data_IF_117218903429
#
_entry.id   IF_117218903429
#
_cell.length_a   1.000
_cell.length_b   1.000
_cell.length_c   1.000
_cell.angle_alpha   90.00
_cell.angle_beta   90.00
_cell.angle_gamma   90.00
#
_symmetry.space_group_name_H-M   'P 1'
#
loop_
_entity.id
_entity.type
_entity.pdbx_description
1 polymer ?
#
# COMPACT_ATOMS: atom_id res chain seq x y z
N UNK A 1 2.52 8.45 36.68
CA UNK A 1 2.20 9.19 35.60
C UNK A 1 2.21 8.42 34.37
N UNK A 2 1.38 7.86 33.71
CA UNK A 2 1.57 7.00 32.37
C UNK A 2 2.45 7.07 31.86
N UNK A 3 3.49 6.32 31.09
CA UNK A 3 4.48 6.17 30.23
C UNK A 3 3.78 6.64 28.88
N UNK A 4 2.51 6.20 28.67
CA UNK A 4 1.60 6.12 27.27
C UNK A 4 1.11 7.61 27.32
N UNK A 5 0.50 8.46 28.25
CA UNK A 5 -0.28 9.38 28.48
C UNK A 5 -0.03 10.54 27.42
N UNK A 6 1.51 10.91 27.14
CA UNK A 6 1.29 11.62 25.61
C UNK A 6 0.95 11.34 24.35
N UNK A 7 0.44 10.52 24.02
CA UNK A 7 -0.26 10.64 22.67
C UNK A 7 -1.57 10.17 22.33
N UNK A 8 -2.02 10.05 23.76
CA UNK A 8 -4.04 9.54 23.30
C UNK A 8 -4.66 10.47 23.42
N UNK A 9 -4.48 11.81 22.86
CA UNK A 9 -5.85 12.29 22.47
C UNK A 9 -5.46 13.28 20.94
N UNK A 10 -6.21 12.67 20.48
CA UNK A 10 -6.97 13.17 19.03
C UNK A 10 -8.06 12.47 18.81
N UNK A 11 -9.61 12.79 19.22
CA UNK A 11 -10.59 12.20 18.38
C UNK A 11 -10.61 12.50 16.89
N UNK A 12 -10.08 11.18 15.83
CA UNK A 12 -10.12 11.15 14.49
C UNK A 12 -11.04 10.52 13.83
N UNK A 13 -12.36 10.99 13.14
CA UNK A 13 -13.19 9.74 12.60
C UNK A 13 -12.93 8.57 11.90
N UNK A 14 -13.25 7.72 11.93
CA UNK A 14 -12.90 6.31 11.50
C UNK A 14 -12.52 6.23 10.25
N UNK A 15 -10.48 6.03 10.05
CA UNK A 15 -10.26 5.49 8.83
C UNK A 15 -10.60 3.68 8.87
N UNK A 16 -11.00 3.29 7.99
CA UNK A 16 -11.01 1.92 7.69
C UNK A 16 -9.18 1.12 8.40
N UNK A 17 -9.34 0.07 8.68
CA UNK A 17 -8.30 0.02 9.67
C UNK A 17 -6.76 -0.45 8.85
N UNK A 18 -6.10 0.60 8.46
CA UNK A 18 -4.96 -0.09 7.59
C UNK A 18 -3.82 -0.04 8.56
N UNK A 19 -4.29 -0.27 9.64
CA UNK A 19 -3.39 -0.71 10.80
C UNK A 19 -3.83 -2.17 11.77
N UNK A 20 -3.18 -3.36 11.88
CA UNK A 20 -3.82 -4.13 12.66
C UNK A 20 -2.48 -5.32 12.90
N UNK A 21 -2.51 -5.31 14.06
CA UNK A 21 -1.28 -6.34 15.04
C UNK A 21 -1.91 -7.35 15.32
N UNK A 22 -1.76 -8.59 15.18
CA UNK A 22 -2.24 -10.18 15.40
C UNK A 22 -1.56 -10.13 17.12
N UNK A 23 -2.57 -10.71 18.21
CA UNK A 23 -2.74 -10.41 19.26
C UNK A 23 -1.85 -11.32 19.87
N UNK A 24 -1.35 -12.35 18.93
CA UNK A 24 0.11 -13.28 19.40
C UNK A 24 1.53 -12.64 19.63
N UNK A 25 1.46 -11.84 18.57
CA UNK A 25 2.56 -10.52 18.24
C UNK A 25 2.91 -9.76 19.30
N UNK A 26 1.18 -8.52 19.58
CA UNK A 26 1.25 -8.23 20.99
C UNK A 26 1.78 -8.48 22.27
N UNK A 27 1.26 -9.95 22.24
CA UNK A 27 1.07 -10.71 23.84
C UNK A 27 3.18 -10.49 23.94
N UNK A 28 3.53 -11.54 22.58
CA UNK A 28 5.04 -11.64 22.97
C UNK A 28 5.30 -10.56 22.99
N UNK A 29 5.69 -9.07 22.17
CA UNK A 29 6.33 -7.89 22.55
C UNK A 29 5.88 -7.36 23.94
N UNK A 30 4.38 -7.99 24.69
CA UNK A 30 4.37 -7.07 26.18
C UNK A 30 5.24 -8.52 26.64
N UNK A 31 6.02 -9.12 26.62
CA UNK A 31 6.58 -10.39 27.16
C UNK A 31 5.38 -11.47 28.41
N UNK A 32 4.13 -11.51 27.58
CA UNK A 32 3.28 -12.47 28.17
C UNK A 32 3.11 -13.28 27.53
N UNK A 33 3.07 -14.58 28.23
CA UNK A 33 2.09 -15.44 27.46
C UNK A 33 0.73 -15.61 27.48
N UNK A 34 0.43 -16.26 25.56
CA UNK A 34 -0.98 -15.58 25.27
C UNK A 34 -2.09 -15.64 25.80
N UNK A 35 -2.31 -16.86 26.87
CA UNK A 35 -3.25 -16.77 27.49
C UNK A 35 -3.39 -16.28 28.93
N UNK A 36 -2.09 -15.13 29.36
CA UNK A 36 -2.47 -14.54 30.56
C UNK A 36 -2.45 -12.96 29.50
N UNK A 37 -2.13 -13.05 28.46
CA UNK A 37 -2.16 -11.57 27.72
C UNK A 37 -3.79 -11.59 27.80
N UNK A 38 -4.62 -12.70 27.04
CA UNK A 38 -5.69 -12.69 26.98
C UNK A 38 -6.46 -12.54 28.01
N UNK A 39 -6.35 -13.13 29.33
CA UNK A 39 -6.87 -13.13 30.71
C UNK A 39 -7.01 -11.29 31.18
N UNK A 40 -5.38 -11.03 30.89
CA UNK A 40 -5.36 -9.51 31.67
C UNK A 40 -6.41 -8.55 30.93
N UNK A 41 -6.50 -9.02 29.28
CA UNK A 41 -6.98 -7.68 28.60
C UNK A 41 -8.62 -8.09 28.28
N UNK A 42 -9.38 -9.15 28.86
CA UNK A 42 -10.92 -9.48 29.07
C UNK A 42 -11.49 -8.45 29.59
N UNK A 43 -11.26 -7.53 30.98
CA UNK A 43 -12.24 -6.47 31.07
C UNK A 43 -11.71 -5.31 30.28
N UNK A 44 -11.08 -5.33 29.32
CA UNK A 44 -11.16 -3.75 28.68
C UNK A 44 -12.38 -3.93 27.55
N UNK A 45 -13.19 -5.49 27.17
CA UNK A 45 -14.03 -6.00 26.59
C UNK A 45 -14.98 -5.59 27.20
N UNK A 46 -15.40 -5.33 28.58
CA UNK A 46 -16.89 -5.41 29.14
C UNK A 46 -16.92 -4.64 29.72
N UNK A 47 -18.09 -3.79 29.24
CA UNK A 47 -18.73 -2.10 29.54
C UNK A 47 -18.60 -1.74 30.74
N UNK A 48 -18.20 -2.69 32.25
CA UNK A 48 -18.61 -2.50 33.33
C UNK A 48 -17.16 -2.43 33.98
N UNK A 49 -16.78 -1.21 33.92
CA UNK A 49 -15.47 -1.12 35.00
C UNK A 49 -14.79 -1.03 34.68
N UNK A 50 -14.29 -0.71 33.48
CA UNK A 50 -12.95 -0.15 32.73
C UNK A 50 -12.89 1.13 32.52
N UNK A 51 -12.07 1.69 33.15
CA UNK A 51 -11.93 3.16 32.03
C UNK A 51 -11.31 3.34 31.15
N UNK A 52 -11.08 2.39 30.03
CA UNK A 52 -11.14 2.33 28.64
C UNK A 52 -11.83 0.90 28.18
N UNK A 53 -12.91 1.00 27.50
CA UNK A 53 -13.52 0.06 26.73
C UNK A 53 -13.23 -0.25 25.43
N UNK A 54 -12.54 -1.32 24.51
CA UNK A 54 -12.56 -1.32 23.61
C UNK A 54 -13.45 -1.77 22.25
N UNK A 55 -13.21 -1.16 21.31
CA UNK A 55 -14.58 -0.82 20.46
C UNK A 55 -14.27 -1.95 19.04
N UNK A 56 -14.70 -3.03 19.06
CA UNK A 56 -15.05 -3.55 17.50
C UNK A 56 -15.01 -2.59 16.73
N UNK A 57 -14.24 -2.59 15.68
CA UNK A 57 -13.90 -1.46 14.25
C UNK A 57 -13.34 0.03 14.88
N UNK A 58 -13.03 -0.17 15.96
CA UNK A 58 -12.38 0.81 16.48
C UNK A 58 -10.69 0.60 16.72
N UNK A 59 -10.62 -0.48 17.68
CA UNK A 59 -9.62 -0.78 18.32
C UNK A 59 -8.96 -2.16 17.96
N UNK A 60 -9.82 -2.76 17.89
CA UNK A 60 -10.08 -4.37 17.05
C UNK A 60 -10.94 -4.71 15.77
N UNK A 61 -10.41 -5.98 14.99
CA UNK A 61 -11.26 -6.56 14.73
C UNK A 61 -10.60 -8.15 14.94
N UNK A 62 -11.92 -8.49 14.23
CA UNK A 62 -11.78 -10.30 14.19
C UNK A 62 -10.84 -10.83 12.91
N UNK A 63 -9.42 -11.47 13.02
CA UNK A 63 -10.01 -12.42 11.61
C UNK A 63 -10.10 -13.84 11.08
N UNK A 64 -10.83 -13.88 12.56
CA UNK A 64 -11.01 -15.71 12.96
C UNK A 64 -11.78 -15.30 13.90
N UNK A 65 -13.37 -15.28 13.83
CA UNK A 65 -14.93 -14.88 14.69
C UNK A 65 -14.99 -16.65 15.25
N UNK A 66 -14.60 -17.48 14.45
CA UNK A 66 -14.74 -18.50 14.86
C UNK A 66 -13.84 -19.46 16.16
N UNK A 67 -12.39 -18.76 15.65
CA UNK A 67 -10.97 -18.68 16.60
C UNK A 67 -11.20 -17.80 17.51
N UNK A 68 -11.59 -16.73 17.25
CA UNK A 68 -11.68 -15.56 18.55
C UNK A 68 -10.46 -15.21 18.05
N UNK A 69 -9.49 -14.66 16.92
CA UNK A 69 -8.49 -14.25 16.69
C UNK A 69 -8.70 -13.13 16.67
N UNK A 70 -7.73 -12.00 17.07
CA UNK A 70 -8.02 -10.65 17.08
C UNK A 70 -7.08 -9.44 16.33
N UNK A 71 -7.20 -8.99 15.63
CA UNK A 71 -6.27 -8.12 15.31
C UNK A 71 -6.35 -6.30 15.78
N UNK A 72 -5.55 -5.68 16.68
CA UNK A 72 -5.66 -4.75 17.09
C UNK A 72 -5.09 -3.93 16.75
N UNK A 73 -5.95 -2.61 16.26
CA UNK A 73 -5.73 -1.36 15.92
C UNK A 73 -4.78 -0.36 16.84
N UNK A 74 -3.87 0.81 16.31
CA UNK A 74 -2.85 1.20 16.75
C UNK A 74 -3.49 1.37 17.63
N UNK A 75 -4.66 2.38 18.31
CA UNK A 75 -5.60 2.64 19.41
C UNK A 75 -5.89 1.92 20.34
N UNK A 76 -6.19 0.34 19.79
CA UNK A 76 -6.10 -0.85 20.56
C UNK A 76 -5.07 -1.32 21.40
N UNK A 77 -3.57 -0.94 20.81
CA UNK A 77 -2.40 -1.21 21.17
C UNK A 77 -2.15 -0.21 22.41
N UNK A 78 -1.80 0.72 22.33
CA UNK A 78 -1.91 1.92 23.00
C UNK A 78 -2.95 1.80 24.21
N UNK A 79 -4.37 1.71 24.07
CA UNK A 79 -5.39 1.36 25.04
C UNK A 79 -4.90 0.08 26.02
N UNK A 80 -4.61 -0.69 25.84
CA UNK A 80 -4.06 -2.25 26.11
C UNK A 80 -2.32 -2.00 26.51
N UNK A 81 -1.65 -1.22 26.17
CA UNK A 81 -0.41 -1.11 26.78
C UNK A 81 -0.66 -0.07 27.97
N UNK A 82 -1.39 0.95 27.85
CA UNK A 82 -1.88 2.25 28.90
C UNK A 82 -2.56 1.41 30.36
N UNK A 83 -3.54 0.66 29.50
CA UNK A 83 -3.80 0.07 30.74
C UNK A 83 -3.36 -1.27 31.49
N UNK A 84 -2.25 -1.89 30.81
CA UNK A 84 -1.50 -2.74 31.83
C UNK A 84 -0.26 -2.19 32.58
N UNK A 85 -0.11 -1.36 32.35
CA UNK A 85 0.45 0.26 32.59
C UNK A 85 0.47 0.77 33.99
N UNK A 86 -0.84 0.48 34.23
CA UNK A 86 -1.85 1.11 35.61
C UNK A 86 -2.07 -0.26 36.48
N UNK A 87 -1.92 -1.49 36.19
CA UNK A 87 -2.38 -2.41 37.42
C UNK A 87 -1.80 -2.53 38.07
N UNK A 88 -2.76 -2.41 39.57
CA UNK A 88 -1.10 -2.10 40.88
C UNK A 88 -0.69 -3.95 40.87
N UNK A 89 -0.93 -4.70 40.17
CA UNK A 89 -0.08 -6.03 40.52
C UNK A 89 0.70 -6.53 39.48
N UNK A 90 1.03 -5.28 38.42
CA UNK A 90 1.60 -5.76 37.43
C UNK A 90 2.00 -4.38 36.59
N UNK A 91 3.23 -4.21 36.63
CA UNK A 91 4.28 -3.04 36.01
C UNK A 91 4.85 -3.68 34.33
N UNK A 92 4.39 -3.43 33.68
CA UNK A 92 5.31 -3.39 32.22
C UNK A 92 6.79 -3.52 32.29
N UNK A 93 7.41 -4.29 31.94
CA UNK A 93 8.74 -4.03 31.77
C UNK A 93 9.32 -3.01 30.60
N UNK A 94 10.53 -2.54 30.81
CA UNK A 94 10.76 -1.53 30.39
C UNK A 94 11.07 -1.80 29.01
N UNK A 95 11.64 -3.04 28.71
CA UNK A 95 11.90 -3.89 27.80
C UNK A 95 10.61 -3.92 26.69
N UNK A 96 9.50 -4.45 27.30
CA UNK A 96 8.12 -4.81 26.73
C UNK A 96 7.97 -3.41 26.30
N UNK A 97 7.65 -2.20 27.01
CA UNK A 97 7.71 -1.03 26.64
C UNK A 97 7.92 -0.72 25.36
N UNK A 98 9.35 -0.99 25.56
CA UNK A 98 10.37 -0.41 23.90
C UNK A 98 9.91 -1.39 22.67
N UNK A 99 9.63 -2.50 22.96
CA UNK A 99 9.25 -3.72 21.92
C UNK A 99 8.21 -2.91 21.22
N UNK A 100 6.89 -2.85 22.49
CA UNK A 100 5.54 -2.15 21.58
C UNK A 100 5.67 -1.00 20.59
N UNK A 101 6.55 -0.51 20.98
CA UNK A 101 6.81 1.06 20.57
C UNK A 101 7.70 0.82 19.72
N UNK A 102 8.72 -0.08 19.54
CA UNK A 102 9.30 -0.79 18.04
C UNK A 102 8.61 -1.14 16.91
N UNK A 103 7.07 -1.70 17.47
CA UNK A 103 6.54 -2.83 16.60
C UNK A 103 5.26 -1.12 15.89
N UNK A 104 4.82 -0.36 16.49
CA UNK A 104 4.20 1.14 16.07
C UNK A 104 5.25 1.22 15.20
N UNK A 105 5.89 1.57 15.52
CA UNK A 105 7.66 2.66 14.20
C UNK A 105 7.72 1.60 13.10
N UNK A 106 7.87 0.58 13.30
CA UNK A 106 7.77 -0.50 12.48
C UNK A 106 6.78 -0.50 11.60
N UNK A 107 5.76 -0.64 11.82
CA UNK A 107 4.37 -0.35 11.14
C UNK A 107 4.40 1.16 10.12
N UNK A 108 4.24 1.86 11.15
CA UNK A 108 4.34 3.04 10.03
C UNK A 108 5.50 3.40 8.98
N UNK A 109 6.57 2.78 9.56
CA UNK A 109 7.70 2.43 8.27
C UNK A 109 7.03 2.25 7.04
N UNK A 110 6.29 0.58 7.35
CA UNK A 110 5.65 -0.62 6.44
C UNK A 110 4.82 0.25 5.59
N UNK A 111 3.82 0.98 6.21
CA UNK A 111 2.99 1.99 5.40
C UNK A 111 3.49 3.17 4.34
N UNK A 112 4.88 4.21 4.80
CA UNK A 112 5.30 4.93 4.24
C UNK A 112 6.25 3.81 3.36
N UNK A 113 6.73 2.93 3.56
CA UNK A 113 7.53 2.27 2.33
C UNK A 113 6.53 1.54 1.00
N UNK A 114 5.37 1.23 1.75
CA UNK A 114 4.22 0.35 0.82
C UNK A 114 3.85 2.12 0.01
N UNK A 115 3.55 3.22 0.42
CA UNK A 115 2.99 4.17 -0.10
C UNK A 115 4.17 4.60 -1.17
N UNK A 116 5.56 4.64 -0.84
CA UNK A 116 6.70 4.59 -1.94
C UNK A 116 6.22 4.03 -3.34
N UNK A 117 6.31 2.56 -2.56
CA UNK A 117 6.52 1.55 -4.07
C UNK A 117 5.45 1.89 -4.80
N UNK A 118 4.58 2.56 -4.22
CA UNK A 118 2.83 2.50 -4.65
C UNK A 118 3.35 3.63 -5.92
N UNK A 119 3.83 4.70 -5.19
CA UNK A 119 3.78 6.00 -6.29
C UNK A 119 5.49 5.73 -7.06
N UNK A 120 6.16 5.04 -7.29
CA UNK A 120 7.04 4.86 -8.37
C UNK A 120 6.75 4.00 -9.03
N UNK A 121 5.77 3.04 -8.61
CA UNK A 121 4.91 1.98 -10.00
C UNK A 121 3.89 3.11 -10.95
N UNK A 122 3.37 3.83 -9.97
CA UNK A 122 2.56 4.37 -10.64
C UNK A 122 3.02 5.99 -11.20
N UNK A 123 4.61 6.11 -11.53
CA UNK A 123 5.33 7.41 -11.92
C UNK A 123 6.57 6.85 -12.27
N UNK A 124 6.45 6.02 -13.15
CA UNK A 124 7.68 5.40 -13.27
C UNK A 124 7.64 5.14 -14.94
N UNK A 125 6.81 5.98 -15.62
CA UNK A 125 6.14 5.74 -17.28
C UNK A 125 7.69 6.31 -18.05
N UNK A 126 8.47 7.06 -17.51
CA UNK A 126 9.52 7.79 -18.31
C UNK A 126 10.95 6.89 -17.78
N UNK A 127 10.95 5.62 -17.16
CA UNK A 127 11.74 4.84 -16.93
C UNK A 127 12.56 4.77 -18.13
N UNK A 128 14.10 5.00 -18.39
CA UNK A 128 15.30 4.49 -19.64
C UNK A 128 15.43 3.65 -19.04
N UNK A 129 16.54 3.57 -19.73
CA UNK A 129 17.51 2.16 -19.27
C UNK A 129 18.76 2.74 -20.64
N UNK A 130 19.55 4.11 -19.68
CA UNK A 130 20.73 4.25 -20.88
C UNK A 130 22.28 4.32 -19.68
N UNK A 131 23.33 3.72 -20.54
CA UNK A 131 24.75 3.53 -20.08
C UNK A 131 24.70 2.54 -18.65
N UNK A 132 24.08 1.78 -18.46
CA UNK A 132 24.04 0.87 -17.43
C UNK A 132 23.25 1.72 -16.27
N UNK A 133 22.67 2.46 -16.18
CA UNK A 133 21.98 3.18 -15.37
C UNK A 133 20.23 3.78 -15.73
N UNK A 134 19.55 3.39 -14.58
CA UNK A 134 18.34 3.98 -14.60
C UNK A 134 17.82 5.58 -14.56
N UNK A 135 16.75 5.87 -15.24
CA UNK A 135 16.56 7.24 -15.34
C UNK A 135 15.38 7.51 -14.93
N UNK A 136 14.93 8.86 -14.80
CA UNK A 136 13.21 9.13 -14.55
C UNK A 136 13.34 10.25 -14.75
N UNK A 137 12.61 10.77 -15.47
CA UNK A 137 12.34 12.53 -15.91
C UNK A 137 12.11 13.17 -14.80
N UNK A 138 12.28 14.38 -14.64
CA UNK A 138 12.00 15.32 -13.80
C UNK A 138 10.53 15.13 -13.60
N UNK A 139 9.54 15.33 -14.41
CA UNK A 139 8.11 14.68 -14.03
C UNK A 139 7.82 13.62 -13.36
N UNK A 140 8.54 12.65 -13.39
CA UNK A 140 8.34 11.27 -12.71
C UNK A 140 8.75 11.65 -11.27
N UNK A 141 9.87 12.21 -11.43
CA UNK A 141 10.88 12.12 -10.25
C UNK A 141 10.02 13.46 -9.21
N UNK A 142 9.23 14.38 -9.97
CA UNK A 142 8.55 15.05 -9.02
C UNK A 142 7.31 14.19 -8.21
N UNK A 143 6.49 13.97 -8.86
CA UNK A 143 5.46 13.02 -8.55
C UNK A 143 5.92 11.94 -7.32
N UNK A 144 7.16 10.88 -7.65
CA UNK A 144 7.53 10.20 -6.77
C UNK A 144 8.08 10.74 -5.47
N UNK A 145 8.89 11.85 -5.20
CA UNK A 145 9.43 12.56 -3.95
C UNK A 145 8.15 13.12 -3.43
N UNK A 146 6.86 13.53 -4.54
CA UNK A 146 5.36 13.99 -3.78
C UNK A 146 5.51 15.88 -4.05
N UNK A 147 6.55 16.22 -4.62
CA UNK A 147 6.96 17.59 -4.39
C UNK A 147 6.32 18.54 -5.34
N UNK A 148 6.76 19.47 -5.69
CA UNK A 148 6.58 20.85 -6.59
C UNK A 148 8.13 20.77 -7.59
N UNK A 149 8.00 21.04 -8.84
CA UNK A 149 8.87 21.38 -9.90
C UNK A 149 9.61 22.43 -9.38
N UNK A 150 9.42 23.71 -8.47
CA UNK A 150 9.98 24.32 -8.05
C UNK A 150 10.46 24.56 -6.78
N UNK A 151 10.10 23.01 -6.22
CA UNK A 151 10.89 22.15 -5.03
C UNK A 151 12.08 21.62 -5.05
N UNK A 152 11.72 20.79 -5.94
CA UNK A 152 12.79 19.95 -7.16
C UNK A 152 14.08 21.37 -7.19
N UNK A 153 13.75 21.81 -8.40
CA UNK A 153 14.87 22.98 -8.53
C UNK A 153 15.43 23.54 -7.08
N UNK A 154 14.81 24.33 -6.08
CA UNK A 154 15.53 24.45 -5.01
C UNK A 154 16.20 23.13 -4.22
N UNK A 155 15.53 21.89 -4.44
CA UNK A 155 16.53 21.10 -4.15
C UNK A 155 17.94 20.66 -5.07
N UNK A 156 17.67 20.83 -5.56
CA UNK A 156 18.89 20.46 -6.82
C UNK A 156 20.05 21.82 -6.44
N UNK A 157 19.69 22.59 -6.15
CA UNK A 157 20.31 24.19 -6.58
C UNK A 157 21.31 23.69 -5.04
N UNK A 158 20.49 23.66 -3.78
CA UNK A 158 20.87 23.78 -2.37
C UNK A 158 22.10 22.52 -2.53
N UNK A 159 21.94 21.23 -3.31
CA UNK A 159 22.97 20.06 -3.67
C UNK A 159 24.04 20.99 -4.08
N UNK A 160 23.85 21.62 -5.09
CA UNK A 160 25.25 22.11 -6.03
C UNK A 160 26.12 22.97 -4.70
N UNK A 161 25.57 23.34 -4.07
CA UNK A 161 26.28 24.72 -3.08
C UNK A 161 27.07 23.65 -2.27
N UNK A 162 26.33 22.10 -1.74
CA UNK A 162 26.57 21.39 -0.47
C UNK A 162 28.11 21.23 -0.80
N UNK A 163 28.74 20.87 -1.84
CA UNK A 163 30.14 20.42 -1.73
C UNK A 163 29.95 19.25 -2.91
N UNK A 164 28.84 18.37 -2.44
CA UNK A 164 28.16 17.31 -2.91
C UNK A 164 27.66 17.22 -4.08
N UNK A 165 27.97 18.09 -5.45
CA UNK A 165 27.20 18.50 -6.70
C UNK A 165 26.80 17.19 -7.42
N UNK A 166 25.64 17.46 -8.41
CA UNK A 166 24.63 16.48 -9.18
C UNK A 166 26.54 16.31 -9.96
N UNK A 167 26.57 15.32 -10.72
CA UNK A 167 27.50 14.79 -11.68
C UNK A 167 26.53 14.27 -12.89
N UNK A 168 26.83 15.39 -14.09
CA UNK A 168 26.12 14.91 -15.37
C UNK A 168 26.81 13.28 -15.99
N UNK A 169 25.38 12.48 -15.95
CA UNK A 169 25.81 11.07 -16.93
C UNK A 169 25.98 9.80 -15.81
N UNK A 170 26.09 10.48 -14.25
CA UNK A 170 25.39 9.75 -13.09
C UNK A 170 24.58 9.60 -12.13
N UNK A 171 24.46 11.21 -11.69
CA UNK A 171 23.09 11.87 -11.23
C UNK A 171 21.98 12.27 -12.11
N UNK A 172 22.37 13.33 -12.85
CA UNK A 172 21.47 13.26 -14.10
C UNK A 172 21.99 13.82 -15.34
N UNK A 173 20.78 13.82 -16.31
CA UNK A 173 20.81 13.87 -18.14
C UNK A 173 19.95 14.33 -18.56
N UNK A 174 20.47 14.99 -19.60
CA UNK A 174 19.45 15.53 -20.38
C UNK A 174 18.86 14.32 -21.68
N UNK A 175 17.46 14.17 -21.90
CA UNK A 175 17.33 13.14 -23.11
C UNK A 175 16.39 14.24 -23.86
N UNK A 176 16.55 14.48 -24.97
CA UNK A 176 15.42 15.44 -25.68
C UNK A 176 15.17 16.05 -25.27
N UNK A 177 16.01 17.23 -24.47
CA UNK A 177 15.32 18.55 -23.97
C UNK A 177 14.97 18.27 -22.45
N UNK A 178 14.64 17.39 -22.18
CA UNK A 178 13.70 16.92 -21.03
C UNK A 178 15.42 16.27 -19.64
N UNK A 179 14.86 16.82 -18.83
CA UNK A 179 16.24 16.68 -17.44
C UNK A 179 15.76 15.30 -17.05
N UNK A 180 16.35 14.00 -16.50
CA UNK A 180 16.33 13.17 -16.15
C UNK A 180 17.16 13.33 -15.15
N UNK A 181 16.58 12.45 -14.02
CA UNK A 181 17.79 11.81 -12.66
C UNK A 181 17.82 10.62 -12.60
N UNK A 182 18.96 9.73 -12.24
CA UNK A 182 18.96 8.43 -12.08
C UNK A 182 18.67 8.31 -10.23
N UNK A 183 18.72 6.99 -10.65
CA UNK A 183 18.18 6.26 -9.29
C UNK A 183 18.92 6.91 -7.86
N UNK A 184 20.57 6.67 -8.39
CA UNK A 184 21.82 7.81 -7.47
C UNK A 184 20.89 9.31 -7.63
N UNK A 185 20.87 10.00 -8.63
CA UNK A 185 20.24 11.56 -8.12
C UNK A 185 18.77 11.34 -7.31
N UNK A 186 17.47 10.56 -7.82
CA UNK A 186 16.88 10.70 -7.04
C UNK A 186 16.54 10.51 -5.44
N UNK A 187 18.06 9.56 -4.80
CA UNK A 187 18.31 9.59 -3.83
C UNK A 187 18.91 10.69 -3.03
N UNK A 188 19.85 11.27 -3.83
CA UNK A 188 20.33 12.77 -3.32
C UNK A 188 19.44 13.40 -3.27
N UNK A 189 18.35 13.63 -3.74
CA UNK A 189 16.85 14.75 -4.21
C UNK A 189 16.01 14.16 -2.83
N UNK A 190 16.34 13.00 -2.89
CA UNK A 190 15.30 12.53 -1.67
C UNK A 190 15.96 13.01 -0.46
N UNK A 191 17.47 12.85 -0.16
CA UNK A 191 18.10 13.33 1.46
C UNK A 191 18.08 15.23 1.72
N UNK A 192 17.90 15.92 0.42
CA UNK A 192 17.68 16.57 0.49
C UNK A 192 16.61 17.39 0.73
N UNK A 193 15.67 16.66 0.27
CA UNK A 193 14.09 17.32 0.60
C UNK A 193 13.67 16.40 2.14
N UNK A 194 14.62 15.50 2.40
CA UNK A 194 14.43 14.97 4.07
C UNK A 194 14.72 16.01 4.86
N UNK A 195 16.12 16.78 4.50
CA UNK A 195 16.47 17.80 5.41
C UNK A 195 15.79 19.21 5.48
N UNK A 196 15.61 19.67 4.11
CA UNK A 196 14.89 20.98 3.44
C UNK A 196 13.03 21.10 4.32
N UNK A 197 12.82 19.99 3.85
CA UNK A 197 11.44 19.94 4.12
C UNK A 197 10.47 20.24 5.79
N UNK A 198 9.80 21.18 6.13
CA UNK A 198 8.88 21.54 7.32
C UNK A 198 8.26 20.19 7.76
N UNK A 199 7.58 19.48 7.01
CA UNK A 199 6.70 18.84 7.55
C UNK A 199 7.37 17.05 8.02
N UNK A 200 7.08 16.43 9.05
CA UNK A 200 7.85 15.67 9.72
C UNK A 200 7.11 14.00 8.94
N UNK A 201 6.10 14.07 8.18
CA UNK A 201 5.76 13.16 7.61
C UNK A 201 6.34 13.12 6.22
N UNK A 202 6.68 14.13 5.71
CA UNK A 202 7.32 14.64 4.57
C UNK A 202 8.96 14.12 4.34
N UNK A 203 9.47 14.33 6.29
CA UNK A 203 10.88 14.40 5.92
C UNK A 203 10.99 12.42 6.24
N UNK A 204 10.03 12.14 6.76
CA UNK A 204 9.92 10.53 6.87
C UNK A 204 10.12 9.80 5.77
N UNK A 205 9.04 10.12 5.02
CA UNK A 205 8.90 10.08 3.18
C UNK A 205 10.12 9.87 2.73
N UNK A 206 10.65 10.87 2.29
CA UNK A 206 11.34 11.24 1.78
C UNK A 206 13.06 10.53 2.35
N UNK A 207 13.17 10.20 3.77
CA UNK A 207 14.14 9.54 4.32
C UNK A 207 14.17 8.10 4.16
N UNK A 208 13.00 7.60 3.84
CA UNK A 208 12.53 6.38 2.85
C UNK A 208 13.15 5.61 1.70
N UNK A 209 12.66 6.78 0.82
CA UNK A 209 13.36 6.56 -0.39
C UNK A 209 14.69 5.83 -1.06
N UNK A 210 15.88 6.33 -0.13
CA UNK A 210 16.95 5.66 -0.54
C UNK A 210 17.05 4.06 -0.15
N UNK A 211 16.06 3.31 0.60
CA UNK A 211 15.99 2.02 1.10
C UNK A 211 14.95 1.42 0.17
N UNK A 212 13.82 2.21 -0.19
CA UNK A 212 12.68 1.81 -0.52
C UNK A 212 13.17 1.90 -2.53
N UNK A 213 13.35 2.98 -3.06
CA UNK A 213 13.43 3.15 -4.85
C UNK A 213 14.22 2.23 -4.91
N UNK A 214 15.28 1.91 -4.83
CA UNK A 214 16.42 1.09 -5.45
C UNK A 214 15.99 -0.19 -6.43
N UNK A 215 15.13 -1.37 -5.27
CA UNK A 215 14.86 -2.30 -5.76
C UNK A 215 13.63 -2.56 -6.62
N UNK A 216 12.52 -1.43 -6.53
CA UNK A 216 10.83 -1.03 -7.20
C UNK A 216 11.80 -0.44 -8.48
N UNK A 217 12.80 0.21 -8.32
CA UNK A 217 13.01 0.60 -10.20
C UNK A 217 13.94 0.10 -10.73
N UNK A 218 14.95 -0.99 -10.18
CA UNK A 218 15.67 -2.34 -10.53
C UNK A 218 14.44 -3.14 -11.06
N UNK A 219 13.52 -3.43 -9.60
CA UNK A 219 12.37 -4.26 -10.64
C UNK A 219 11.75 -4.33 -11.68
N UNK A 220 11.15 -2.53 -12.19
CA UNK A 220 10.87 -1.93 -12.92
C UNK A 220 11.56 -2.12 -14.14
N UNK A 221 13.12 -2.03 -14.40
CA UNK A 221 13.78 -2.26 -15.99
C UNK A 221 13.92 -3.10 -15.75
N UNK A 222 13.99 -4.52 -14.94
CA UNK A 222 13.91 -6.06 -15.47
C UNK A 222 12.57 -6.21 -15.80
N UNK A 223 11.51 -6.32 -15.28
CA UNK A 223 9.85 -6.80 -15.58
C UNK A 223 9.85 -6.43 -16.88
N UNK A 224 9.61 -7.99 -17.53
CA UNK A 224 9.51 -8.58 -18.71
C UNK A 224 7.93 -8.07 -19.04
N UNK A 225 8.05 -6.71 -20.09
CA UNK A 225 6.35 -6.36 -20.27
C UNK A 225 6.49 -7.58 -21.16
N UNK A 226 5.11 -7.65 -20.91
CA UNK A 226 4.29 -8.95 -22.41
C UNK A 226 4.14 -8.10 -23.33
N UNK A 227 4.28 -9.00 -24.26
CA UNK A 227 3.68 -8.60 -25.54
C UNK A 227 2.59 -8.12 -25.64
N UNK A 228 2.08 -7.13 -26.77
CA UNK A 228 0.98 -6.52 -27.10
C UNK A 228 0.07 -8.02 -27.07
N UNK A 229 0.60 -8.86 -28.47
CA UNK A 229 -0.12 -10.34 -28.39
C UNK A 229 -0.41 -11.01 -27.20
N UNK A 230 0.52 -11.11 -26.37
CA UNK A 230 0.28 -11.88 -24.92
C UNK A 230 -0.90 -11.34 -24.59
N UNK A 231 -0.94 -9.64 -24.30
CA UNK A 231 -1.96 -9.06 -23.33
C UNK A 231 -3.28 -9.19 -24.47
N UNK A 232 -3.72 -9.18 -25.87
CA UNK A 232 -4.77 -9.46 -26.27
C UNK A 232 -4.97 -10.68 -26.00
N UNK A 233 -4.37 -11.59 -25.95
CA UNK A 233 -4.59 -13.72 -25.79
C UNK A 233 -5.20 -13.27 -24.88
N UNK A 234 -4.54 -12.68 -23.45
CA UNK A 234 -5.41 -12.96 -22.40
C UNK A 234 -6.66 -12.12 -22.39
N UNK A 235 -7.00 -11.03 -22.61
CA UNK A 235 -7.68 -10.63 -22.55
C UNK A 235 -9.22 -11.24 -23.29
N UNK A 236 -8.73 -11.91 -24.53
CA UNK A 236 -9.97 -13.02 -24.83
C UNK A 236 -9.99 -14.19 -24.20
N UNK A 237 -8.96 -14.81 -23.33
CA UNK A 237 -9.16 -15.49 -22.57
C UNK A 237 -9.87 -15.04 -21.43
N UNK A 238 -9.81 -14.62 -20.94
CA UNK A 238 -10.84 -13.99 -19.98
C UNK A 238 -12.31 -13.59 -20.46
N UNK A 239 -12.69 -13.21 -21.32
CA UNK A 239 -13.99 -13.04 -22.18
C UNK A 239 -14.49 -14.43 -22.44
N UNK A 240 -13.81 -15.48 -22.48
CA UNK A 240 -13.88 -16.67 -22.98
C UNK A 240 -14.06 -17.64 -21.62
N UNK A 241 -13.05 -17.44 -21.06
CA UNK A 241 -13.82 -18.15 -19.02
C UNK A 241 -14.71 -17.56 -18.88
N UNK A 242 -15.33 -16.02 -19.08
CA UNK A 242 -15.89 -15.29 -18.27
C UNK A 242 -17.57 -15.55 -19.21
N UNK A 243 -17.35 -16.52 -20.33
CA UNK A 243 -18.44 -16.89 -21.06
C UNK A 243 -19.15 -15.87 -21.66
N UNK A 244 -18.99 -14.53 -22.30
CA UNK A 244 -19.37 -13.17 -22.92
C UNK A 244 -20.26 -12.89 -21.77
N UNK A 245 -20.13 -12.95 -19.81
CA UNK A 245 -20.96 -12.46 -19.18
C UNK A 245 -20.35 -10.93 -18.52
N UNK A 246 -20.88 -10.15 -18.12
CA UNK A 246 -20.22 -9.06 -16.80
C UNK A 246 -20.33 -9.67 -15.48
N UNK A 247 -19.28 -9.75 -14.78
CA UNK A 247 -18.62 -11.06 -13.88
C UNK A 247 -19.35 -9.91 -12.77
N UNK A 248 -19.61 -8.50 -12.66
CA UNK A 248 -20.10 -7.85 -11.98
C UNK A 248 -21.77 -8.14 -11.63
N UNK A 249 -22.52 -7.45 -13.10
CA UNK A 249 -23.48 -7.25 -12.95
C UNK A 249 -24.91 -8.73 -13.64
N UNK A 250 -23.85 -9.72 -14.09
CA UNK A 250 -24.58 -10.81 -14.73
C UNK A 250 -25.35 -10.92 -16.03
N UNK A 251 -25.31 -9.50 -16.46
CA UNK A 251 -25.72 -9.21 -17.87
C UNK A 251 -24.68 -10.02 -19.16
N UNK A 252 -25.59 -10.56 -19.90
CA UNK A 252 -24.83 -11.19 -20.97
C UNK A 252 -25.36 -10.38 -22.44
N UNK A 253 -24.64 -10.62 -23.52
CA UNK A 253 -25.32 -9.79 -25.00
C UNK A 253 -26.11 -10.83 -25.51
N UNK A 254 -27.40 -10.24 -26.29
CA UNK A 254 -28.89 -10.92 -26.63
C UNK A 254 -28.90 -10.17 -27.76
N UNK A 255 -30.01 -11.01 -28.58
CA UNK A 255 -30.07 -10.12 -29.80
C UNK A 255 -30.95 -9.26 -29.75
N UNK A 256 -31.61 -8.30 -28.71
CA UNK A 256 -31.87 -7.20 -28.32
C UNK A 256 -30.82 -6.33 -27.61
N UNK A 257 -30.12 -6.57 -26.50
CA UNK A 257 -29.49 -6.20 -25.98
C UNK A 257 -28.25 -6.33 -26.33
N UNK A 258 -27.47 -5.34 -27.16
CA UNK A 258 -25.75 -5.45 -27.87
C UNK A 258 -24.98 -5.01 -26.99
N UNK A 259 -25.05 -5.68 -25.57
CA UNK A 259 -24.24 -5.44 -24.54
C UNK A 259 -22.56 -5.07 -25.09
N UNK A 260 -21.96 -4.36 -24.84
CA UNK A 260 -20.41 -4.82 -25.29
C UNK A 260 -19.83 -4.82 -24.02
N UNK A 261 -18.66 -6.16 -23.60
CA UNK A 261 -17.82 -6.32 -22.94
C UNK A 261 -16.53 -6.36 -23.60
N UNK A 262 -15.85 -5.29 -22.26
CA UNK A 262 -14.66 -4.94 -22.16
C UNK A 262 -13.93 -6.56 -21.13
N UNK A 263 -12.69 -6.39 -21.57
CA UNK A 263 -11.81 -7.01 -20.24
C UNK A 263 -10.96 -6.07 -19.79
N UNK A 264 -11.19 -6.19 -18.22
CA UNK A 264 -11.03 -4.70 -17.28
C UNK A 264 -9.43 -5.29 -16.53
N UNK A 265 -8.54 -4.93 -16.62
CA UNK A 265 -7.16 -4.87 -15.88
C UNK A 265 -7.52 -4.49 -14.52
N UNK A 266 -7.30 -5.61 -13.73
CA UNK A 266 -7.56 -4.95 -11.85
C UNK A 266 -6.68 -4.44 -11.83
N UNK A 267 -5.47 -4.34 -11.62
CA UNK A 267 -3.92 -4.21 -11.86
C UNK A 267 -4.17 -3.15 -13.29
N UNK A 268 -3.71 -1.97 -13.51
CA UNK A 268 -3.25 -1.13 -14.65
C UNK A 268 -2.61 -1.75 -15.62
N UNK A 269 -2.29 -2.18 -16.69
CA UNK A 269 -1.59 -2.78 -17.46
C UNK A 269 -0.66 -1.88 -17.99
N UNK A 270 -0.23 -0.47 -17.34
CA UNK A 270 0.83 0.09 -17.60
C UNK A 270 1.23 0.54 -16.42
N UNK A 271 1.05 0.85 -15.43
CA UNK A 271 2.06 0.68 -14.19
C UNK A 271 2.51 -0.62 -13.57
N UNK A 272 1.58 -1.67 -14.01
CA UNK A 272 1.88 -3.29 -13.29
C UNK A 272 2.02 -4.21 -14.57
N UNK A 273 2.80 -3.91 -15.59
CA UNK A 273 2.87 -4.57 -17.06
C UNK A 273 3.78 -6.07 -16.77
N UNK A 274 4.11 -6.41 -16.12
CA UNK A 274 4.22 -7.98 -15.77
C UNK A 274 2.78 -8.58 -15.49
N UNK A 275 1.90 -8.04 -14.55
CA UNK A 275 0.41 -8.48 -14.80
C UNK A 275 -0.16 -8.53 -16.14
N UNK A 276 0.12 -7.57 -16.93
CA UNK A 276 -0.59 -7.52 -17.97
C UNK A 276 -1.35 -8.21 -19.13
N UNK A 277 -0.57 -9.63 -18.84
CA UNK A 277 -0.89 -10.85 -19.38
C UNK A 277 -1.35 -11.97 -18.32
N UNK A 278 -1.78 -11.75 -17.23
CA UNK A 278 -2.06 -12.57 -16.06
C UNK A 278 -3.56 -12.63 -16.27
N UNK A 279 -3.53 -13.62 -16.49
CA UNK A 279 -5.75 -14.37 -16.26
C UNK A 279 -6.24 -13.94 -15.30
N UNK A 280 -5.34 -13.92 -13.68
CA UNK A 280 -6.27 -13.55 -13.26
C UNK A 280 -6.21 -11.77 -13.28
N UNK A 281 -5.29 -11.12 -13.46
CA UNK A 281 -5.87 -9.40 -13.26
C UNK A 281 -6.64 -9.40 -14.63
N UNK A 282 -7.68 -9.73 -15.06
CA UNK A 282 -8.29 -9.57 -16.11
C UNK A 282 -9.55 -10.68 -15.73
N UNK A 283 -10.87 -9.14 -15.24
CA UNK A 283 -12.27 -9.55 -15.48
C UNK A 283 -13.10 -9.20 -16.46
N UNK A 284 -14.33 -9.64 -16.52
CA UNK A 284 -14.99 -8.89 -18.02
C UNK A 284 -15.72 -8.49 -17.35
N UNK A 285 -16.42 -7.04 -17.63
CA UNK A 285 -17.20 -6.82 -17.28
C UNK A 285 -18.19 -5.38 -18.70
N UNK A 286 -19.03 -5.06 -18.65
CA UNK A 286 -19.43 -4.15 -19.26
C UNK A 286 -18.92 -3.20 -19.36
N UNK A 287 -18.88 -2.28 -21.35
CA UNK A 287 -18.21 -1.34 -21.18
C UNK A 287 -18.39 0.03 -20.56
N UNK A 288 -19.56 0.40 -20.48
CA UNK A 288 -20.77 1.33 -19.23
C UNK A 288 -19.89 0.90 -18.00
N UNK A 289 -20.01 -0.47 -16.97
CA UNK A 289 -19.08 -0.54 -15.93
C UNK A 289 -17.97 -0.21 -16.03
N UNK A 290 -17.16 -0.45 -16.98
CA UNK A 290 -15.73 -0.32 -17.35
C UNK A 290 -15.67 1.31 -17.16
N UNK A 291 -16.60 2.14 -17.89
CA UNK A 291 -16.52 3.66 -18.07
C UNK A 291 -16.69 4.34 -16.58
N UNK A 292 -17.73 3.97 -15.94
CA UNK A 292 -18.06 4.22 -14.53
C UNK A 292 -17.17 4.27 -13.89
N UNK A 293 -16.82 3.10 -13.56
CA UNK A 293 -15.52 2.81 -12.40
C UNK A 293 -14.36 3.75 -12.73
N UNK A 294 -13.53 3.95 -13.93
CA UNK A 294 -12.30 4.52 -14.47
C UNK A 294 -13.10 6.73 -14.29
N UNK A 295 -14.60 7.16 -14.62
CA UNK A 295 -15.36 8.10 -14.08
C UNK A 295 -15.02 8.21 -12.72
N UNK A 296 -15.12 7.24 -11.87
CA UNK A 296 -15.22 7.57 -10.30
C UNK A 296 -13.90 7.68 -9.86
N UNK A 297 -12.97 7.15 -10.18
CA UNK A 297 -11.64 6.74 -10.17
C UNK A 297 -10.69 7.88 -10.33
N UNK A 298 -11.58 9.46 -11.57
CA UNK A 298 -10.91 10.55 -11.76
C UNK A 298 -10.60 10.08 -13.29
N UNK A 299 -10.75 9.59 -14.08
CA UNK A 299 -11.01 9.52 -15.23
C UNK A 299 -9.82 8.27 -15.76
N UNK A 300 -9.84 8.02 -17.38
CA UNK A 300 -9.05 6.83 -17.66
C UNK A 300 -7.37 7.26 -17.60
N UNK A 301 -6.88 7.83 -17.50
CA UNK A 301 -5.28 8.45 -17.19
C UNK A 301 -5.05 7.93 -15.95
N UNK A 302 -5.71 7.37 -14.92
CA UNK A 302 -5.86 7.13 -13.66
C UNK A 302 -5.44 5.17 -13.18
N UNK A 303 -4.42 5.32 -12.86
CA UNK A 303 -3.69 4.12 -12.58
C UNK A 303 -4.82 3.29 -11.57
N UNK A 304 -5.47 2.03 -11.50
CA UNK A 304 -6.33 1.50 -10.65
C UNK A 304 -5.59 0.00 -10.48
N UNK A 305 -5.89 -0.11 -8.82
CA UNK A 305 -5.32 -1.17 -8.48
C UNK A 305 -6.69 -2.49 -7.80
N UNK A 306 -6.41 -3.57 -7.76
CA UNK A 306 -7.58 -4.10 -7.24
C UNK A 306 -8.37 -3.88 -5.77
N UNK A 307 -7.79 -3.06 -5.39
CA UNK A 307 -8.88 -2.37 -4.25
C UNK A 307 -9.30 -1.20 -4.47
N UNK A 308 -8.86 -0.46 -5.73
CA UNK A 308 -9.92 0.71 -5.77
C UNK A 308 -11.00 -0.35 -7.02
N UNK A 309 -11.20 -1.30 -7.98
CA UNK A 309 -12.02 -1.94 -7.82
C UNK A 309 -12.99 -2.85 -6.85
N UNK A 310 -12.52 -2.96 -5.91
CA UNK A 310 -13.37 -3.60 -5.24
C UNK A 310 -14.20 -2.72 -4.51
N UNK A 311 -13.65 -1.31 -3.54
CA UNK A 311 -13.76 -0.02 -3.31
C UNK A 311 -15.49 0.41 -4.23
N UNK A 312 -14.92 0.42 -5.69
CA UNK A 312 -16.00 0.95 -6.57
C UNK A 312 -17.25 -0.54 -6.69
N UNK A 313 -16.71 -1.42 -6.74
CA UNK A 313 -18.30 -2.78 -6.51
C UNK A 313 -18.36 -2.46 -5.09
N UNK A 314 -18.36 -2.47 -4.05
CA UNK A 314 -18.74 -2.48 -3.00
C UNK A 314 -19.51 -1.39 -3.07
N UNK A 315 -19.23 -0.31 -3.57
CA UNK A 315 -20.10 1.16 -3.19
C UNK A 315 -21.12 0.90 -4.14
N UNK A 316 -20.84 0.43 -5.20
CA UNK A 316 -22.20 0.76 -6.51
C UNK A 316 -23.45 -0.75 -6.50
N UNK A 317 -22.33 -1.58 -6.37
CA UNK A 317 -23.17 -3.13 -6.58
C UNK A 317 -23.12 -4.00 -5.92
N UNK A 318 -22.87 -3.93 -4.77
CA UNK A 318 -22.55 -4.88 -3.60
C UNK A 318 -24.12 -4.76 -2.87
N UNK A 319 -24.50 -5.97 -2.71
CA UNK A 319 -25.47 -6.28 -1.75
C UNK A 319 -24.74 -7.31 -0.92
N UNK A 320 -25.33 -7.35 0.78
CA UNK A 320 -24.71 -8.19 1.28
C UNK A 320 -24.12 -9.42 1.61
N UNK A 321 -24.51 -9.97 0.28
CA UNK A 321 -24.16 -11.13 -0.34
C UNK A 321 -23.36 -11.38 -1.17
N UNK A 322 -22.64 -10.94 -2.12
CA UNK A 322 -22.20 -10.50 -2.87
C UNK A 322 -20.97 -11.60 -2.98
N UNK A 323 -20.90 -12.57 -3.43
CA UNK A 323 -19.63 -13.63 -3.79
C UNK A 323 -18.74 -12.80 -4.77
N UNK A 324 -18.86 -11.94 -5.74
CA UNK A 324 -17.88 -11.01 -6.22
C UNK A 324 -16.77 -10.62 -5.79
N UNK A 325 -17.27 -10.22 -4.61
CA UNK A 325 -16.02 -8.85 -3.83
C UNK A 325 -15.15 -10.17 -3.23
N UNK A 326 -15.58 -11.68 -2.78
CA UNK A 326 -15.01 -12.37 -1.79
C UNK A 326 -14.00 -12.90 -3.15
N UNK A 327 -14.66 -13.13 -4.69
CA UNK A 327 -13.44 -13.84 -5.59
C UNK A 327 -12.49 -12.63 -5.74
N UNK A 328 -12.95 -11.33 -5.85
CA UNK A 328 -12.03 -10.29 -6.37
C UNK A 328 -10.86 -9.90 -4.79
N UNK A 329 -11.31 -10.44 -3.69
CA UNK A 329 -10.08 -10.64 -2.74
C UNK A 329 -9.36 -11.71 -3.15
N UNK A 330 -9.95 -12.84 -3.45
CA UNK A 330 -9.10 -13.82 -4.00
C UNK A 330 -7.87 -13.21 -5.08
N UNK A 331 -8.96 -12.95 -5.54
CA UNK A 331 -7.81 -12.86 -6.93
C UNK A 331 -6.66 -11.83 -6.45
N UNK A 332 -7.06 -10.60 -5.92
CA UNK A 332 -6.15 -9.83 -5.01
C UNK A 332 -4.93 -10.27 -4.23
N UNK A 333 -4.82 -11.44 -3.35
CA UNK A 333 -4.02 -12.28 -2.65
C UNK A 333 -3.07 -12.79 -4.00
N UNK A 334 -3.32 -13.56 -4.60
CA UNK A 334 -2.69 -14.21 -5.79
C UNK A 334 -1.88 -13.24 -6.58
N UNK A 335 -2.54 -11.98 -6.93
CA UNK A 335 -2.06 -10.93 -7.95
C UNK A 335 -0.58 -10.13 -6.96
N UNK A 336 -0.63 -10.23 -5.55
CA UNK A 336 -0.03 -9.58 -4.88
C UNK A 336 0.85 -10.30 -4.65
N UNK A 337 0.64 -11.92 -4.34
CA UNK A 337 1.86 -12.86 -4.22
C UNK A 337 3.12 -12.52 -5.75
N UNK A 338 2.26 -12.82 -6.19
CA UNK A 338 2.97 -12.93 -8.12
C UNK A 338 3.48 -11.51 -8.00
N UNK A 339 2.95 -10.54 -7.96
CA UNK A 339 4.07 -9.45 -6.96
C UNK A 339 5.18 -9.31 -6.58
N UNK A 340 5.22 -9.77 -5.36
CA UNK A 340 5.48 -10.06 -4.09
C UNK A 340 7.18 -10.76 -4.87
N UNK A 341 6.91 -11.91 -5.75
CA UNK A 341 7.66 -12.96 -6.20
C UNK A 341 8.98 -12.16 -7.26
N UNK A 342 8.42 -10.94 -7.07
CA UNK A 342 9.13 -9.83 -8.68
C UNK A 342 9.74 -8.86 -7.26
N UNK A 343 8.81 -8.20 -6.16
CA UNK A 343 9.38 -7.60 -5.07
C UNK A 343 10.21 -7.95 -4.05
N UNK A 344 11.04 -8.09 -3.93
CA UNK A 344 11.86 -8.85 -2.58
C UNK A 344 11.65 -8.02 -1.31
N UNK A 345 10.75 -8.51 -0.76
CA UNK A 345 10.31 -8.28 0.88
C UNK A 345 9.01 -7.55 0.83
N UNK A 346 7.90 -8.15 -0.20
CA UNK A 346 6.62 -8.59 0.17
C UNK A 346 5.79 -10.49 0.65
N UNK A 347 6.90 -10.73 1.73
CA UNK A 347 6.43 -11.82 2.51
C UNK A 347 6.24 -11.52 3.53
N UNK A 348 4.65 -11.74 3.47
CA UNK A 348 4.13 -12.25 4.38
C UNK A 348 4.06 -13.66 4.46
N UNK A 349 4.40 -14.00 5.94
CA UNK A 349 5.06 -15.38 6.90
C UNK A 349 6.60 -15.76 6.88
N UNK A 350 6.41 -15.55 7.99
CA UNK A 350 7.65 -16.43 8.89
C UNK A 350 7.79 -17.41 8.19
N UNK A 351 9.49 -17.29 8.78
CA UNK A 351 10.63 -18.38 8.88
C UNK A 351 10.32 -19.45 9.35
N UNK A 352 10.30 -20.96 9.91
CA UNK A 352 9.79 -21.64 10.56
C UNK A 352 10.26 -20.98 12.27
#
# INVERSE_FOLDING_TARGET
MSRFRRRAHKDNPVQRHDFLIKEQDLAIALELEWRTFDQMIEPLFQASGAVIVLVEEQHFIYHDRRKQIRLFSQAGVLAIASYLDTLATFSLPETAVRTVLALLEQQEIRKIDASIRRTILQNSSSLRHHNDLHWLSTTDTTKILKTTSSRLAEAQGAIEFSGEAMLVGRHMAEFEGIQYFSLAGLVMLSLELKRSLKSPDRQRYCGRIPKVAPPVVEYLALAPAPSRQAIESAKRFAKKRDKQTCQITGEEPNKFNRLKLAAHHLFDQNTYPVLADEPMNLITISDELHEEFHQWLGGKGKSCTVDDFIQFVEAFYADEKSVIVVELLQRREVLLEKLSRYLPGVSGGDGL
#
